data_IF_820872892686
#
_entry.id   IF_820872892686
#
_cell.length_a   1.000
_cell.length_b   1.000
_cell.length_c   1.000
_cell.angle_alpha   90.00
_cell.angle_beta   90.00
_cell.angle_gamma   90.00
#
_symmetry.space_group_name_H-M   'P 1'
#
loop_
_entity.id
_entity.type
_entity.pdbx_description
1 polymer ?
#
# COMPACT_ATOMS: atom_id res chain seq x y z
N UNK A 1 -7.13 7.51 22.40
CA UNK A 1 -7.66 7.86 20.94
C UNK A 1 -8.41 7.04 20.19
N UNK A 2 -9.24 7.60 19.58
CA UNK A 2 -10.32 6.75 18.70
C UNK A 2 -9.92 7.39 17.77
N UNK A 3 -9.10 6.13 16.55
CA UNK A 3 -8.94 6.75 15.35
C UNK A 3 -9.83 6.56 14.35
N UNK A 4 -10.76 6.94 13.55
CA UNK A 4 -11.56 7.30 12.76
C UNK A 4 -11.12 7.59 11.01
N UNK A 5 -11.50 6.42 10.35
CA UNK A 5 -11.21 6.51 8.58
C UNK A 5 -12.15 7.65 7.87
N UNK A 6 -11.35 8.14 7.22
CA UNK A 6 -12.29 9.51 5.86
C UNK A 6 -11.53 9.53 5.14
N UNK A 7 -12.02 10.48 4.22
CA UNK A 7 -11.39 10.64 2.45
C UNK A 7 -12.05 9.29 1.63
N UNK A 8 -13.15 8.73 1.92
CA UNK A 8 -13.37 8.21 0.80
C UNK A 8 -14.23 7.94 -0.46
N UNK A 9 -13.26 9.55 -0.97
CA UNK A 9 -13.89 9.81 -2.02
C UNK A 9 -13.18 9.32 -3.64
N UNK A 10 -12.45 8.08 -3.00
CA UNK A 10 -11.83 7.07 -3.69
C UNK A 10 -12.13 5.98 -4.04
N UNK A 11 -13.22 5.69 -2.38
CA UNK A 11 -13.50 4.22 -2.32
C UNK A 11 -14.62 4.04 -3.48
N UNK A 12 -14.38 2.52 -3.64
CA UNK A 12 -15.59 1.75 -4.65
C UNK A 12 -15.98 0.55 -3.70
N UNK A 13 -17.17 0.17 -4.14
CA UNK A 13 -17.88 -0.60 -3.77
C UNK A 13 -18.15 -1.68 -5.20
N UNK A 14 -17.46 -2.96 -4.64
CA UNK A 14 -17.99 -4.04 -5.49
C UNK A 14 -19.21 -4.76 -5.50
N UNK A 15 -19.66 -4.75 -6.39
CA UNK A 15 -20.84 -5.70 -6.27
C UNK A 15 -21.07 -7.09 -6.67
N UNK A 16 -21.72 -7.91 -5.79
CA UNK A 16 -21.85 -9.91 -6.14
C UNK A 16 -20.57 -10.42 -5.45
N UNK A 17 -20.35 -11.16 -6.81
CA UNK A 17 -18.79 -12.09 -5.91
C UNK A 17 -17.79 -11.02 -6.66
N UNK A 18 -17.58 -10.02 -7.08
CA UNK A 18 -16.21 -9.38 -7.75
C UNK A 18 -15.68 -9.12 -6.79
N UNK A 19 -14.49 -9.62 -6.75
CA UNK A 19 -13.02 -9.34 -5.37
C UNK A 19 -11.89 -8.24 -6.09
N UNK A 20 -11.86 -8.19 -7.43
CA UNK A 20 -10.93 -7.10 -8.18
C UNK A 20 -11.70 -6.60 -8.86
N UNK A 21 -11.25 -5.16 -9.19
CA UNK A 21 -11.45 -4.16 -10.85
C UNK A 21 -10.42 -3.54 -11.08
N UNK A 22 -10.38 -3.63 -12.35
CA UNK A 22 -9.40 -2.75 -13.11
C UNK A 22 -9.71 -1.57 -13.20
N UNK A 23 -9.17 -0.24 -13.39
CA UNK A 23 -9.00 0.53 -13.68
C UNK A 23 -8.38 1.24 -14.70
N UNK A 24 -8.63 2.04 -15.86
CA UNK A 24 -7.47 2.97 -16.93
C UNK A 24 -7.09 3.48 -16.31
N UNK A 25 -7.31 4.11 -14.99
CA UNK A 25 -7.44 5.55 -14.64
C UNK A 25 -6.79 5.07 -13.01
N UNK A 26 -5.19 5.05 -12.71
CA UNK A 26 -4.72 5.16 -11.72
C UNK A 26 -4.27 6.42 -10.66
N UNK A 27 -5.09 6.27 -9.50
CA UNK A 27 -5.06 7.40 -8.65
C UNK A 27 -5.03 6.91 -7.57
N UNK A 28 -3.51 7.79 -6.37
CA UNK A 28 -3.84 7.06 -5.43
C UNK A 28 -2.21 8.08 -4.41
N UNK A 29 -2.11 7.48 -3.41
CA UNK A 29 -0.77 8.03 -3.03
C UNK A 29 0.31 7.22 -3.24
N UNK A 30 1.39 7.83 -3.55
CA UNK A 30 2.90 7.25 -3.56
C UNK A 30 3.08 6.99 -2.65
N UNK A 31 4.01 5.67 -2.69
CA UNK A 31 4.69 4.60 -1.73
C UNK A 31 3.53 3.70 -0.64
N UNK A 32 2.28 4.31 -0.75
CA UNK A 32 1.14 3.25 -0.23
C UNK A 32 0.32 2.50 -1.21
N UNK A 33 0.49 2.89 -2.54
CA UNK A 33 -0.11 2.15 -3.65
C UNK A 33 0.38 0.40 -3.87
N UNK A 34 -0.38 -0.40 -3.65
CA UNK A 34 0.18 -1.46 -4.19
C UNK A 34 1.05 -2.06 -5.66
N UNK A 35 2.00 -2.76 -5.62
CA UNK A 35 2.58 -2.58 -6.80
C UNK A 35 1.94 -2.98 -7.98
N UNK A 36 0.68 -3.99 -7.79
CA UNK A 36 -0.34 -4.90 -8.93
C UNK A 36 -1.43 -3.25 -9.30
N UNK A 37 -1.58 -2.51 -8.22
CA UNK A 37 -2.56 -1.23 -8.75
C UNK A 37 -1.74 -0.54 -9.40
N UNK A 38 -0.25 -0.54 -9.05
CA UNK A 38 0.49 0.75 -9.74
C UNK A 38 1.00 0.72 -11.41
N UNK A 39 1.37 -0.56 -11.28
CA UNK A 39 1.58 -1.02 -12.66
C UNK A 39 0.37 -1.15 -13.95
N UNK A 40 -0.93 -1.96 -12.95
CA UNK A 40 -1.52 -3.03 -14.18
C UNK A 40 -3.25 -1.98 -13.75
N UNK A 41 -3.11 -1.57 -12.85
CA UNK A 41 -4.33 -0.65 -12.71
C UNK A 41 -5.32 -1.31 -11.53
N UNK A 42 -4.61 -2.22 -10.81
CA UNK A 42 -5.57 -3.63 -10.36
C UNK A 42 -5.95 -3.53 -9.14
N UNK A 43 -7.17 -3.12 -9.27
CA UNK A 43 -7.56 -2.88 -7.33
C UNK A 43 -8.63 -4.07 -7.22
N UNK A 44 -7.94 -4.06 -5.75
CA UNK A 44 -8.57 -5.08 -4.61
C UNK A 44 -8.86 -4.27 -3.29
N UNK A 45 -9.18 -5.89 -2.88
CA UNK A 45 -9.07 -5.58 -1.22
C UNK A 45 -7.60 -5.66 -0.58
N UNK A 46 -7.19 -6.76 -1.79
CA UNK A 46 -5.41 -7.31 -1.27
C UNK A 46 -4.30 -6.03 -1.36
N UNK A 47 -5.10 -4.72 -2.64
CA UNK A 47 -4.46 -3.45 -3.00
C UNK A 47 -4.79 -2.72 -1.48
N UNK A 48 -6.04 -2.72 -0.94
CA UNK A 48 -6.08 -2.17 0.43
C UNK A 48 -4.99 -2.31 1.63
N UNK A 49 -5.08 -3.83 1.96
CA UNK A 49 -4.17 -4.62 2.91
C UNK A 49 -2.96 -4.15 2.80
N UNK A 50 -2.18 -4.12 1.51
CA UNK A 50 -1.09 -3.30 1.06
C UNK A 50 -0.62 -1.95 2.34
N UNK A 51 -1.61 -0.91 1.35
CA UNK A 51 -1.55 0.17 1.86
C UNK A 51 -1.51 0.68 3.55
N UNK A 52 -2.53 -0.25 3.90
CA UNK A 52 -2.47 -0.43 5.37
C UNK A 52 -0.98 -0.89 6.26
N UNK A 53 -0.76 -1.64 5.44
CA UNK A 53 0.45 -2.42 6.05
C UNK A 53 1.74 -1.10 6.36
N UNK A 54 1.56 -0.20 4.73
CA UNK A 54 2.47 0.62 4.82
C UNK A 54 2.29 1.56 6.11
N UNK A 55 0.73 1.54 6.15
CA UNK A 55 0.49 2.90 7.28
C UNK A 55 1.08 2.28 8.18
N UNK A 56 0.60 1.29 8.60
CA UNK A 56 1.23 0.40 10.12
C UNK A 56 2.40 0.37 10.52
N UNK A 57 3.23 0.48 9.14
CA UNK A 57 5.12 0.55 9.41
C UNK A 57 5.16 1.86 9.39
N UNK A 58 4.45 3.02 9.12
CA UNK A 58 4.43 4.28 9.66
C UNK A 58 4.58 4.46 10.75
N UNK A 59 3.39 4.78 11.05
CA UNK A 59 2.91 4.49 12.64
C UNK A 59 4.42 4.03 13.58
N UNK A 60 4.51 2.68 13.31
CA UNK A 60 5.01 1.80 14.41
C UNK A 60 6.90 2.26 14.33
N UNK A 61 7.26 2.48 13.19
CA UNK A 61 8.33 3.11 13.12
C UNK A 61 8.20 5.04 13.44
N UNK A 62 7.36 5.36 13.82
CA UNK A 62 7.40 7.10 13.79
C UNK A 62 7.94 7.63 12.33
N UNK A 63 8.34 7.38 11.21
CA UNK A 63 8.77 7.84 10.23
C UNK A 63 8.03 7.68 9.23
N UNK A 64 7.94 9.35 8.59
CA UNK A 64 6.79 9.22 7.63
C UNK A 64 7.65 8.56 6.37
N UNK A 65 6.49 7.94 5.58
CA UNK A 65 6.96 7.30 4.30
C UNK A 65 7.35 7.70 3.29
N UNK A 66 7.26 9.66 3.37
CA UNK A 66 7.76 10.31 2.19
C UNK A 66 9.20 10.53 2.32
N UNK A 67 10.16 10.29 3.14
CA UNK A 67 11.08 10.46 3.40
C UNK A 67 12.38 9.46 2.29
N UNK A 68 11.80 8.56 1.82
CA UNK A 68 12.52 7.49 0.67
C UNK A 68 12.75 8.37 -0.34
N UNK A 69 12.12 9.58 -0.86
CA UNK A 69 12.36 10.07 -2.10
C UNK A 69 14.18 10.66 -1.99
N UNK A 70 15.04 11.07 -1.46
CA UNK A 70 15.98 11.41 -2.28
C UNK A 70 17.44 10.72 -1.73
N UNK A 71 17.74 9.37 -1.45
CA UNK A 71 19.14 8.64 -1.18
C UNK A 71 18.57 7.35 -1.76
N UNK A 72 19.51 7.06 -2.25
CA UNK A 72 19.73 5.74 -2.66
C UNK A 72 20.03 4.44 -1.95
N UNK A 73 19.11 4.82 -0.82
CA UNK A 73 19.14 3.87 0.01
C UNK A 73 17.53 3.31 0.52
N UNK A 74 17.00 2.33 0.38
CA UNK A 74 16.31 1.50 1.24
C UNK A 74 14.94 1.65 1.36
N UNK A 75 13.72 1.89 0.85
CA UNK A 75 12.47 2.35 1.22
C UNK A 75 12.65 1.93 2.72
N UNK A 76 11.42 2.31 3.26
CA UNK A 76 11.09 2.11 4.87
C UNK A 76 10.89 0.19 4.84
N UNK A 77 10.32 -0.55 4.04
CA UNK A 77 10.61 -1.49 3.31
C UNK A 77 11.65 -2.23 3.29
N UNK A 78 12.74 -1.35 2.92
CA UNK A 78 14.22 -2.30 2.82
C UNK A 78 14.76 -2.00 4.15
N UNK A 79 14.51 -0.85 5.45
CA UNK A 79 14.88 -0.82 6.47
C UNK A 79 14.16 -2.05 7.35
N UNK A 80 13.02 -1.93 6.89
CA UNK A 80 12.63 -3.71 7.44
C UNK A 80 13.02 -4.92 7.02
N UNK A 81 13.96 -4.61 6.11
CA UNK A 81 14.71 -6.22 5.76
C UNK A 81 15.77 -6.78 6.77
N UNK A 82 16.23 -5.76 7.75
CA UNK A 82 16.81 -6.10 8.98
C UNK A 82 16.07 -6.85 9.85
N UNK A 83 14.80 -6.84 9.79
CA UNK A 83 13.66 -8.05 10.75
C UNK A 83 12.71 -8.75 9.94
N UNK A 84 13.52 -9.58 8.90
CA UNK A 84 12.28 -10.61 8.14
C UNK A 84 11.30 -10.35 7.57
N UNK A 85 11.40 -9.48 7.24
CA UNK A 85 9.59 -9.67 5.97
C UNK A 85 10.05 -9.68 4.79
N UNK A 86 11.37 -10.04 4.35
CA UNK A 86 11.66 -10.02 2.65
C UNK A 86 10.52 -11.45 1.71
N UNK A 87 9.69 -12.31 3.25
CA UNK A 87 9.39 -13.47 2.46
C UNK A 87 7.45 -12.99 1.85
N UNK A 88 6.99 -11.87 2.82
CA UNK A 88 5.51 -11.51 2.25
C UNK A 88 5.32 -10.76 1.11
N UNK A 89 6.37 -9.51 0.70
CA UNK A 89 6.02 -8.93 -0.30
C UNK A 89 6.59 -8.63 -1.64
N UNK A 90 7.69 -9.51 -2.10
CA UNK A 90 8.03 -9.76 -3.36
C UNK A 90 8.27 -11.34 -3.85
N UNK A 91 7.41 -12.01 -3.34
CA UNK A 91 6.56 -13.49 -3.88
C UNK A 91 5.42 -13.32 -4.86
N UNK A 92 5.34 -13.54 -5.99
CA UNK A 92 4.33 -13.00 -6.60
C UNK A 92 3.34 -14.57 -6.24
N UNK A 93 1.94 -13.69 -5.58
CA UNK A 93 1.22 -14.61 -5.37
C UNK A 93 -0.01 -14.15 -6.38
#
# INVERSE_FOLDING_TARGET
MNPKISDFGMARIFGGNETQANTNRIVGTYGYMSPEYAMEGLFSIKSDVFSFGVLVLEIVSGRKNTSFYHSDSLNLLGHVGSFHIRLFLFLPF
#
